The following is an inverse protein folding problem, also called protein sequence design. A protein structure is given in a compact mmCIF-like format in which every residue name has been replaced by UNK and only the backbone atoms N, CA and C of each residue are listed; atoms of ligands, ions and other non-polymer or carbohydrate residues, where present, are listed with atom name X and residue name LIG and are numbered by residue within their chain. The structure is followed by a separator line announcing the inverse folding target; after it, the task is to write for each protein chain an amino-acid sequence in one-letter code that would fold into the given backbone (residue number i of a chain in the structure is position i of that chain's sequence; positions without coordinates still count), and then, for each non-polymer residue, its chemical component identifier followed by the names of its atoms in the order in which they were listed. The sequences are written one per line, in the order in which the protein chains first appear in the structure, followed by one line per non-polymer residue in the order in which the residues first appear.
data_IF_436727283184
#
_entry.id   IF_436727283184
#
_cell.length_a   1.000
_cell.length_b   1.000
_cell.length_c   1.000
_cell.angle_alpha   90.00
_cell.angle_beta   90.00
_cell.angle_gamma   90.00
#
_symmetry.space_group_name_H-M   'P 1'
#
loop_
_entity.id
_entity.type
_entity.pdbx_description
1 polymer ?
#
# COMPACT_ATOMS: atom_id res chain seq x y z
N UNK A 1 -6.74 -4.61 -0.32
CA UNK A 1 -8.12 -4.98 -0.04
C UNK A 1 -7.82 -5.55 1.62
N UNK A 2 -8.07 -4.83 2.31
CA UNK A 2 -8.18 -5.77 4.01
C UNK A 2 -9.05 -6.84 4.07
N UNK A 3 -7.99 -7.62 4.70
CA UNK A 3 -9.08 -9.17 4.89
C UNK A 3 -10.19 -8.58 6.22
N UNK A 4 -11.23 -9.05 5.73
CA UNK A 4 -12.57 -8.76 6.56
C UNK A 4 -12.98 -7.23 6.60
N UNK A 5 -12.76 -6.33 5.96
CA UNK A 5 -13.20 -5.20 5.40
C UNK A 5 -12.94 -3.97 7.18
N UNK A 6 -12.03 -4.77 8.10
CA UNK A 6 -11.76 -4.22 9.09
C UNK A 6 -11.94 -2.54 9.11
N UNK A 7 -12.71 -1.97 9.13
CA UNK A 7 -13.00 -0.32 9.43
C UNK A 7 -11.55 0.34 9.77
N UNK A 8 -10.27 -0.36 9.38
CA UNK A 8 -9.21 0.17 10.47
C UNK A 8 -8.49 1.89 9.53
N UNK A 9 -8.90 2.28 8.39
CA UNK A 9 -8.34 2.67 7.26
C UNK A 9 -8.90 4.45 8.28
N UNK A 10 -8.83 4.60 9.67
CA UNK A 10 -9.46 5.70 10.34
C UNK A 10 -7.98 6.60 9.87
N UNK A 11 -8.09 8.31 10.07
CA UNK A 11 -7.48 9.37 10.37
C UNK A 11 -5.38 9.46 10.06
N UNK A 12 -5.27 8.79 11.38
CA UNK A 12 -3.95 8.62 11.48
C UNK A 12 -3.41 7.82 10.56
N UNK A 13 -4.03 6.34 10.41
CA UNK A 13 -3.38 5.32 9.94
C UNK A 13 -3.42 5.37 8.50
N UNK A 14 -4.34 6.72 7.93
CA UNK A 14 -3.79 6.87 6.67
C UNK A 14 -2.73 7.59 6.13
N UNK A 15 -2.38 8.58 6.98
CA UNK A 15 -0.55 9.07 6.60
C UNK A 15 -0.10 8.47 6.80
N UNK A 16 -0.02 7.51 7.66
CA UNK A 16 0.95 7.02 7.59
C UNK A 16 1.15 5.45 6.91
N UNK A 17 0.10 5.01 6.39
CA UNK A 17 0.17 4.05 4.89
C UNK A 17 0.62 4.74 3.95
N UNK A 18 0.29 5.97 3.35
CA UNK A 18 0.81 6.50 2.18
C UNK A 18 2.54 6.42 2.25
N UNK A 19 2.76 7.01 3.70
CA UNK A 19 4.37 6.75 3.20
C UNK A 19 4.74 5.32 3.47
N UNK A 20 4.23 4.71 4.21
CA UNK A 20 4.57 3.26 3.68
C UNK A 20 4.28 3.19 2.29
N UNK A 21 3.67 2.98 1.47
CA UNK A 21 3.51 2.36 0.23
C UNK A 21 4.54 2.91 -0.40
N UNK A 22 4.43 4.69 -0.63
CA UNK A 22 5.67 5.08 -0.96
C UNK A 22 7.14 4.79 -0.94
N UNK A 23 7.35 4.64 0.43
CA UNK A 23 8.22 3.70 0.34
C UNK A 23 8.59 2.51 -0.16
N UNK A 24 7.44 1.80 -0.05
CA UNK A 24 8.41 0.22 -0.56
C UNK A 24 7.77 0.57 -1.87
N UNK A 25 7.51 1.66 -2.83
CA UNK A 25 7.42 1.56 -4.31
C UNK A 25 8.38 2.21 -4.33
N UNK A 26 9.38 2.59 -3.60
CA UNK A 26 10.98 3.04 -3.74
C UNK A 26 11.44 2.39 -3.79
N UNK A 27 11.59 1.29 -3.19
CA UNK A 27 12.30 0.20 -2.77
C UNK A 27 12.16 -1.07 -4.19
N UNK A 28 11.03 -1.04 -5.12
CA UNK A 28 11.27 -1.24 -6.68
C UNK A 28 11.31 -0.56 -7.38
N UNK A 29 11.46 0.70 -7.47
CA UNK A 29 11.83 1.76 -8.64
C UNK A 29 10.77 2.26 -9.04
N UNK A 30 9.64 1.80 -8.67
CA UNK A 30 8.33 2.35 -8.88
C UNK A 30 7.90 3.65 -8.10
N UNK A 31 6.97 4.46 -9.40
CA UNK A 31 6.36 5.87 -8.69
C UNK A 31 5.00 5.43 -8.22
N UNK A 32 4.52 5.97 -7.24
CA UNK A 32 2.69 6.10 -7.30
C UNK A 32 2.65 7.64 -7.52
N UNK A 33 1.44 7.42 -8.28
CA UNK A 33 1.67 9.01 -8.92
C UNK A 33 0.33 9.56 -8.36
N UNK A 34 -0.44 8.75 -8.22
CA UNK A 34 -1.85 9.19 -7.25
C UNK A 34 -2.13 7.55 -6.62
N UNK A 35 -3.01 7.86 -5.28
CA UNK A 35 -3.31 7.64 -3.97
C UNK A 35 -4.22 7.62 -3.29
N UNK A 36 -6.14 6.91 -3.43
CA UNK A 36 -6.88 7.61 -2.58
C UNK A 36 -7.02 6.04 -1.64
N UNK A 37 -7.33 6.48 -0.27
CA UNK A 37 -7.63 5.20 0.68
C UNK A 37 -9.37 5.54 0.75
N UNK A 38 -9.83 4.47 0.41
CA UNK A 38 -10.60 4.23 0.77
C UNK A 38 -11.38 3.71 2.59
N UNK A 39 -12.45 3.72 2.66
CA UNK A 39 -12.66 2.97 4.12
C UNK A 39 -12.73 1.39 4.16
N UNK A 40 -12.59 0.75 2.69
CA UNK A 40 -12.58 -0.80 3.26
C UNK A 40 -11.33 -0.99 1.76
N UNK A 41 -10.70 -0.56 1.13
CA UNK A 41 -10.36 -0.81 0.15
C UNK A 41 -9.03 0.97 -0.15
N UNK A 42 -7.96 0.47 -1.48
CA UNK A 42 -7.41 1.53 -2.09
C UNK A 42 -7.15 1.33 -3.07
N UNK A 43 -7.00 2.49 -4.00
CA UNK A 43 -7.11 3.07 -5.28
C UNK A 43 -5.25 3.58 -5.28
N UNK A 44 -4.84 3.09 -6.22
CA UNK A 44 -3.01 3.57 -6.63
C UNK A 44 -2.99 3.55 -7.95
N UNK A 45 -2.41 4.55 -8.77
CA UNK A 45 -1.89 4.75 -10.12
C UNK A 45 -0.87 4.58 -9.38
N UNK A 46 0.32 3.99 -9.70
CA UNK A 46 1.68 3.52 -9.90
C UNK A 46 2.29 3.37 -11.42
N UNK A 47 3.21 3.90 -11.37
CA UNK A 47 4.25 3.89 -12.66
C UNK A 47 5.41 2.81 -12.22
N UNK A 48 5.25 1.41 -13.25
CA UNK A 48 5.97 0.23 -13.01
C UNK A 48 7.34 0.33 -13.96
N UNK A 49 8.62 0.18 -13.63
CA UNK A 49 9.71 0.01 -14.58
C UNK A 49 9.32 -1.46 -15.32
N UNK A 50 9.69 -0.87 -16.51
CA UNK A 50 9.33 -2.32 -17.90
C UNK A 50 9.58 -3.73 -16.93
N UNK A 51 11.33 -3.53 -16.59
CA UNK A 51 12.04 -4.68 -16.29
C UNK A 51 11.04 -5.56 -14.88
N UNK A 52 9.82 -4.96 -14.39
CA UNK A 52 9.43 -5.86 -13.50
C UNK A 52 7.93 -6.22 -13.78
N UNK A 53 7.78 -7.53 -13.27
CA UNK A 53 6.41 -8.01 -13.23
C UNK A 53 5.46 -7.35 -12.56
N UNK A 54 4.51 -7.08 -13.31
CA UNK A 54 3.23 -6.19 -11.92
C UNK A 54 2.96 -7.03 -10.73
N UNK A 55 2.27 -8.31 -11.44
CA UNK A 55 2.04 -9.53 -10.04
C UNK A 55 3.03 -9.73 -8.94
N UNK A 56 4.80 -8.84 -9.31
CA UNK A 56 5.78 -9.20 -8.75
C UNK A 56 5.34 -7.90 -7.73
N UNK A 57 5.48 -7.03 -8.24
CA UNK A 57 5.16 -5.64 -7.61
C UNK A 57 4.43 -5.50 -6.89
N UNK A 58 2.70 -5.65 -7.10
CA UNK A 58 1.79 -6.06 -6.34
C UNK A 58 1.77 -6.59 -5.28
N UNK A 59 2.37 -7.91 -5.42
CA UNK A 59 2.56 -8.73 -4.37
C UNK A 59 3.07 -8.74 -3.24
N UNK A 60 4.41 -7.57 -3.51
CA UNK A 60 5.81 -7.27 -2.31
C UNK A 60 4.67 -5.92 -1.90
N UNK A 61 4.16 -5.15 -2.17
CA UNK A 61 3.43 -4.13 -1.89
C UNK A 61 2.15 -4.30 -0.73
N UNK A 62 1.73 -5.65 -1.18
CA UNK A 62 0.34 -6.15 -0.21
C UNK A 62 1.04 -6.69 0.99
N UNK A 63 2.18 -7.34 0.44
CA UNK A 63 2.70 -8.87 1.25
C UNK A 63 3.32 -7.15 2.65
N UNK A 64 4.05 -6.35 2.29
CA UNK A 64 5.13 -6.01 3.04
C UNK A 64 3.74 -4.65 4.08
N UNK A 65 2.99 -4.12 3.42
CA UNK A 65 1.97 -3.28 3.91
C UNK A 65 1.32 -4.02 4.95
N UNK A 66 1.04 -5.32 4.50
CA UNK A 66 0.08 -6.47 5.68
C UNK A 66 1.15 -6.24 6.90
N UNK A 67 2.09 -6.67 6.96
CA UNK A 67 2.45 -7.12 8.31
C UNK A 67 2.88 -5.74 8.87
N UNK A 68 3.48 -4.18 7.65
CA UNK A 68 3.45 -3.30 8.82
C UNK A 68 1.95 -2.76 9.51
N UNK A 69 0.56 -2.75 8.73
CA UNK A 69 -0.91 -3.12 9.69
C UNK A 69 -0.80 -3.43 10.56
N UNK A 70 -0.42 -4.53 10.63
CA UNK A 70 -0.82 -5.75 12.11
C UNK A 70 -0.08 -5.34 13.41
N UNK A 71 1.16 -4.23 13.07
CA UNK A 71 1.83 -3.68 14.37
C UNK A 71 0.94 -2.54 14.37
N UNK A 72 0.19 -2.32 14.29
CA UNK A 72 -0.89 -0.61 15.01
C UNK A 72 -2.06 -1.19 15.38
N UNK A 73 -2.10 -2.31 16.17
CA UNK A 73 -3.27 -2.73 16.69
C UNK A 73 -2.75 -3.59 18.40
N UNK A 74 -1.81 -2.42 18.86
CA UNK A 74 -2.03 -2.40 20.18
C UNK A 74 -2.83 -2.05 21.01
#
# INVERSE_FOLDING_TARGET
MPKRRRRAIFGQTRRHLGQIFHGLARQKECQILEGHLMPDHVHMCIAIPPKHPVASVIGFLKGKSAIATRSAGG
#
